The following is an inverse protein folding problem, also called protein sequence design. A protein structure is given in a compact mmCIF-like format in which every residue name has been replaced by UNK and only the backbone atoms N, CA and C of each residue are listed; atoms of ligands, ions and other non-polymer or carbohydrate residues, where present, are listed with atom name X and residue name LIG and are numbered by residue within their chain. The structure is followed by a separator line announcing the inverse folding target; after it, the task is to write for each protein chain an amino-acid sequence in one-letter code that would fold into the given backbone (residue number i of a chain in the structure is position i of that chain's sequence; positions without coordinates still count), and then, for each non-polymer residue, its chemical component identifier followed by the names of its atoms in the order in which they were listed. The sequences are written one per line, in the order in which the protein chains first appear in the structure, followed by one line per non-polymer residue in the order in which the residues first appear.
data_IF_146515717697
#
_entry.id   IF_146515717697
#
_cell.length_a   1.000
_cell.length_b   1.000
_cell.length_c   1.000
_cell.angle_alpha   90.00
_cell.angle_beta   90.00
_cell.angle_gamma   90.00
#
_symmetry.space_group_name_H-M   'P 1'
#
loop_
_entity.id
_entity.type
_entity.pdbx_description
1 polymer ?
#
# COMPACT_ATOMS: atom_id res chain seq x y z
N UNK A 1 -8.15 -19.00 7.13
CA UNK A 1 -6.84 -18.76 6.59
C UNK A 1 -6.22 -17.78 7.47
N UNK A 2 -5.30 -18.08 8.46
CA UNK A 2 -4.59 -17.37 9.03
C UNK A 2 -4.13 -15.99 8.41
N UNK A 3 -4.09 -14.79 8.81
CA UNK A 3 -3.02 -13.48 7.95
C UNK A 3 -2.44 -13.12 8.95
N UNK A 4 -1.13 -13.52 8.55
CA UNK A 4 -0.28 -12.62 9.34
C UNK A 4 -0.12 -11.69 8.93
N UNK A 5 -0.21 -10.53 10.18
CA UNK A 5 0.19 -8.94 10.45
C UNK A 5 1.57 -8.62 10.06
N UNK A 6 1.50 -7.39 9.58
CA UNK A 6 2.38 -6.91 9.60
C UNK A 6 3.63 -6.43 11.14
N UNK A 7 2.79 -6.61 11.97
CA UNK A 7 3.72 -6.65 13.03
C UNK A 7 3.62 -7.71 13.90
N UNK A 8 3.37 -8.56 13.51
CA UNK A 8 4.01 -10.21 13.59
C UNK A 8 5.17 -10.59 12.55
N UNK A 9 5.20 -10.18 11.40
CA UNK A 9 6.06 -10.35 10.46
C UNK A 9 7.53 -9.11 10.78
N UNK A 10 7.22 -8.55 11.44
CA UNK A 10 8.31 -7.21 12.22
C UNK A 10 8.67 -7.35 13.40
N UNK A 11 7.95 -8.52 14.38
CA UNK A 11 8.73 -8.56 15.77
C UNK A 11 9.90 -9.13 15.62
N UNK A 12 10.71 -9.64 14.78
CA UNK A 12 12.09 -10.48 14.81
C UNK A 12 12.91 -9.92 13.29
N UNK A 13 13.66 -10.24 12.91
CA UNK A 13 14.42 -9.95 12.20
C UNK A 13 14.81 -12.12 11.29
N UNK A 14 13.70 -12.07 10.64
CA UNK A 14 14.27 -13.17 9.66
C UNK A 14 15.39 -13.46 8.98
N UNK A 15 16.03 -14.38 9.47
CA UNK A 15 16.88 -14.81 8.64
C UNK A 15 17.19 -16.48 8.14
N UNK A 16 17.20 -16.48 6.41
CA UNK A 16 17.06 -17.84 5.85
C UNK A 16 18.51 -18.70 5.81
N UNK A 17 19.31 -17.82 6.46
CA UNK A 17 20.96 -18.43 6.28
C UNK A 17 21.57 -18.51 5.21
N UNK A 18 20.49 -17.76 4.25
CA UNK A 18 21.16 -18.27 2.28
C UNK A 18 21.72 -16.68 2.24
N UNK A 19 22.68 -16.79 1.54
CA UNK A 19 23.00 -15.07 1.08
C UNK A 19 23.46 -15.61 -0.70
N UNK A 20 23.53 -14.11 -0.93
CA UNK A 20 23.45 -13.78 -2.53
C UNK A 20 24.91 -12.56 -2.36
N UNK A 21 26.10 -13.08 -3.45
CA UNK A 21 27.19 -12.61 -3.70
C UNK A 21 26.35 -11.58 -4.92
N UNK A 22 27.33 -10.09 -4.79
CA UNK A 22 26.51 -9.12 -5.95
C UNK A 22 28.46 -8.69 -6.27
N UNK A 23 28.75 -10.00 -7.50
CA UNK A 23 29.42 -9.34 -8.48
C UNK A 23 30.92 -9.07 -7.93
N UNK A 24 31.76 -8.02 -8.27
CA UNK A 24 33.12 -7.40 -7.95
C UNK A 24 33.29 -7.36 -6.68
N UNK A 25 32.03 -6.41 -6.45
CA UNK A 25 32.26 -5.70 -5.14
C UNK A 25 32.07 -7.18 -3.80
N UNK A 26 31.97 -7.90 -4.11
CA UNK A 26 31.77 -9.44 -3.27
C UNK A 26 30.80 -9.15 -1.87
N UNK A 27 30.09 -8.17 -1.85
CA UNK A 27 28.91 -7.79 -1.31
C UNK A 27 27.46 -8.31 -1.19
N UNK A 28 27.44 -9.03 0.05
CA UNK A 28 26.44 -10.40 0.16
C UNK A 28 25.07 -9.71 0.74
N UNK A 29 24.13 -10.38 0.96
CA UNK A 29 22.46 -9.95 1.24
C UNK A 29 21.91 -10.92 1.32
N UNK A 30 20.78 -11.19 2.07
CA UNK A 30 19.68 -12.13 1.98
C UNK A 30 19.01 -12.44 0.56
N UNK A 31 18.76 -13.35 -0.03
CA UNK A 31 18.11 -13.37 -0.79
C UNK A 31 16.48 -12.80 -1.15
N UNK A 32 16.11 -11.88 -1.87
CA UNK A 32 14.55 -11.39 -1.78
C UNK A 32 13.61 -11.87 -1.72
N UNK A 33 13.99 -13.35 -1.82
CA UNK A 33 12.46 -14.29 -2.19
C UNK A 33 11.84 -14.24 -1.39
N UNK A 34 10.34 -14.18 -1.34
CA UNK A 34 9.27 -13.97 -0.44
C UNK A 34 9.40 -12.86 0.49
N UNK A 35 10.10 -11.95 -0.18
CA UNK A 35 10.23 -10.48 0.64
C UNK A 35 8.88 -9.36 0.09
N UNK A 36 8.48 -9.78 -1.07
CA UNK A 36 7.76 -9.12 -2.28
C UNK A 36 8.92 -8.49 -3.14
N UNK A 37 8.26 -8.22 -4.28
CA UNK A 37 9.03 -7.17 -5.15
C UNK A 37 8.29 -6.04 -5.61
N UNK A 38 8.77 -5.09 -4.93
CA UNK A 38 8.89 -3.80 -4.67
C UNK A 38 9.01 -3.16 -6.39
N UNK A 39 10.08 -3.59 -6.90
CA UNK A 39 10.74 -3.20 -7.44
C UNK A 39 9.56 -3.41 -9.73
N UNK A 40 8.92 -4.24 -8.93
CA UNK A 40 7.65 -3.91 -9.96
C UNK A 40 6.63 -3.51 -10.39
N UNK A 41 6.71 -2.82 -8.86
CA UNK A 41 5.14 -1.89 -8.63
C UNK A 41 5.25 -0.56 -9.51
N UNK A 42 4.50 -0.23 -10.14
CA UNK A 42 4.33 1.16 -11.19
C UNK A 42 4.77 2.38 -10.47
N UNK A 43 6.53 2.55 -10.31
CA UNK A 43 6.03 4.34 -10.24
C UNK A 43 5.22 5.18 -10.57
N UNK A 44 4.92 5.41 -11.73
CA UNK A 44 3.84 6.03 -11.73
C UNK A 44 2.59 6.35 -11.22
N UNK A 45 1.91 4.95 -11.04
CA UNK A 45 0.80 4.34 -9.94
C UNK A 45 1.36 4.68 -8.77
N UNK A 46 2.13 4.55 -8.22
CA UNK A 46 2.46 4.93 -6.54
C UNK A 46 2.68 6.53 -6.70
N UNK A 47 3.41 7.24 -7.03
CA UNK A 47 3.36 8.71 -7.11
C UNK A 47 2.00 9.45 -7.27
N UNK A 48 1.01 8.77 -7.90
CA UNK A 48 -0.51 9.45 -8.25
C UNK A 48 -1.00 8.93 -6.86
N UNK A 49 -0.64 8.09 -6.36
CA UNK A 49 -1.22 7.52 -4.83
C UNK A 49 -0.72 8.81 -3.87
N UNK A 50 0.78 8.62 -3.56
CA UNK A 50 1.43 9.40 -2.96
C UNK A 50 0.94 10.71 -3.09
N UNK A 51 0.75 11.72 -4.46
CA UNK A 51 0.01 12.59 -4.77
C UNK A 51 -1.58 12.97 -3.86
N UNK A 52 -2.56 12.16 -3.67
CA UNK A 52 -3.68 11.22 -3.54
C UNK A 52 -3.19 11.56 -1.71
N UNK A 53 -2.30 11.31 -1.19
CA UNK A 53 -2.49 10.95 -0.24
C UNK A 53 -1.93 12.49 0.29
N UNK A 54 -1.24 13.74 -0.01
CA UNK A 54 -0.62 14.84 0.33
C UNK A 54 -2.33 15.15 0.08
N UNK A 55 -3.11 15.47 -0.80
CA UNK A 55 -4.30 16.40 -1.08
C UNK A 55 -4.71 15.72 0.23
N UNK A 56 -5.48 14.77 0.76
CA UNK A 56 -5.87 14.33 2.13
C UNK A 56 -4.77 15.20 3.08
N UNK A 57 -3.89 15.13 3.37
CA UNK A 57 -3.06 15.83 4.63
C UNK A 57 -3.54 17.68 4.11
N UNK A 58 -3.54 18.07 3.17
CA UNK A 58 -4.05 19.60 3.22
C UNK A 58 -5.60 19.78 3.66
N UNK A 59 -6.76 18.62 3.42
CA UNK A 59 -8.00 18.42 4.01
C UNK A 59 -8.25 17.98 5.21
N UNK A 60 -7.28 17.58 5.45
CA UNK A 60 -7.69 16.76 6.96
C UNK A 60 -5.95 16.66 8.19
N UNK A 61 -6.34 16.01 9.03
CA UNK A 61 -4.48 16.19 9.92
C UNK A 61 -3.82 14.73 9.32
N UNK A 62 -2.49 14.73 9.11
CA UNK A 62 -1.92 13.92 8.34
C UNK A 62 -2.24 12.53 9.68
N UNK A 63 -2.09 11.23 8.90
CA UNK A 63 -2.85 10.22 9.33
C UNK A 63 -4.04 9.80 10.01
N UNK A 64 -5.15 10.98 9.61
CA UNK A 64 -6.28 10.81 9.44
C UNK A 64 -6.64 9.68 9.39
N UNK A 65 -6.28 8.91 8.20
CA UNK A 65 -6.93 7.64 7.89
C UNK A 65 -6.50 6.74 8.86
N UNK A 66 -5.57 6.70 9.53
CA UNK A 66 -5.42 5.72 10.50
C UNK A 66 -6.18 5.17 11.46
N UNK A 67 -7.45 6.54 11.22
CA UNK A 67 -8.29 5.80 12.70
C UNK A 67 -9.40 5.12 12.80
N UNK A 68 -9.27 4.67 11.19
CA UNK A 68 -10.56 3.47 10.58
C UNK A 68 -11.91 4.06 10.65
N UNK A 69 -12.42 3.47 10.33
CA UNK A 69 -13.98 3.44 10.35
C UNK A 69 -14.47 2.36 9.33
N UNK A 70 -15.58 1.80 9.21
CA UNK A 70 -16.26 0.44 8.90
C UNK A 70 -15.55 0.67 7.47
N UNK A 71 -15.33 -0.91 7.38
CA UNK A 71 -14.99 -1.12 5.51
C UNK A 71 -15.95 -1.24 4.50
N UNK A 72 -16.78 -1.49 4.99
CA UNK A 72 -18.16 -0.27 4.48
C UNK A 72 -18.23 0.68 3.58
N UNK A 73 -17.67 1.64 4.53
CA UNK A 73 -17.46 3.09 3.77
C UNK A 73 -16.46 3.00 2.88
N UNK A 74 -15.16 2.41 3.22
CA UNK A 74 -14.31 2.89 2.40
C UNK A 74 -14.34 1.59 1.01
N UNK A 75 -15.38 0.25 0.99
CA UNK A 75 -15.36 -0.22 -0.50
C UNK A 75 -16.85 0.90 -0.77
N UNK A 76 -18.13 1.50 -0.19
CA UNK A 76 -18.60 2.53 -1.01
C UNK A 76 -17.95 3.77 -1.67
N UNK A 77 -16.70 4.55 -0.85
CA UNK A 77 -15.99 5.50 -1.39
C UNK A 77 -15.18 5.08 -3.06
N UNK A 78 -14.56 3.69 -2.56
CA UNK A 78 -13.89 2.97 -3.82
C UNK A 78 -14.65 2.93 -5.03
N UNK A 79 -15.85 2.06 -4.73
CA UNK A 79 -16.89 2.07 -6.25
C UNK A 79 -17.04 3.03 -6.42
N UNK A 80 -17.68 4.15 -6.02
CA UNK A 80 -17.98 5.15 -6.37
C UNK A 80 -16.91 6.03 -7.30
N UNK A 81 -15.91 5.87 -6.65
CA UNK A 81 -14.59 6.17 -7.44
C UNK A 81 -14.27 5.25 -8.51
N UNK A 82 -14.16 4.17 -8.73
CA UNK A 82 -14.35 3.76 -9.75
C UNK A 82 -15.44 4.00 -10.82
N UNK A 83 -17.17 4.00 -10.37
CA UNK A 83 -17.75 3.94 -11.16
C UNK A 83 -17.69 5.55 -12.13
N UNK A 84 -17.42 6.73 -11.05
CA UNK A 84 -16.53 7.88 -11.78
C UNK A 84 -16.05 7.80 -12.84
N UNK A 85 -14.78 6.83 -12.90
CA UNK A 85 -13.54 6.89 -13.72
C UNK A 85 -14.37 6.36 -14.82
N UNK A 86 -15.07 5.50 -14.66
CA UNK A 86 -16.06 4.60 -15.68
C UNK A 86 -16.57 5.43 -16.61
N UNK A 87 -17.20 6.59 -16.07
CA UNK A 87 -17.71 7.68 -16.41
C UNK A 87 -17.46 8.75 -17.31
N UNK A 88 -15.97 8.29 -16.95
CA UNK A 88 -15.59 9.99 -17.95
C UNK A 88 -14.71 10.69 -17.05
N UNK A 89 -15.52 10.92 -15.56
CA UNK A 89 -15.09 12.10 -14.47
C UNK A 89 -13.91 12.10 -14.84
N UNK A 90 -13.20 13.44 -15.06
CA UNK A 90 -11.48 13.85 -14.48
C UNK A 90 -11.40 14.93 -13.57
N UNK A 91 -12.64 15.32 -12.55
CA UNK A 91 -12.71 16.27 -11.69
C UNK A 91 -11.54 15.83 -10.23
N UNK A 92 -11.13 14.65 -10.31
CA UNK A 92 -10.64 14.56 -9.51
C UNK A 92 -9.84 13.29 -9.64
N UNK A 93 -8.20 12.64 -9.53
CA UNK A 93 -7.95 11.11 -9.85
C UNK A 93 -8.87 10.28 -8.85
N UNK A 94 -9.55 9.30 -9.87
CA UNK A 94 -10.96 8.76 -9.06
C UNK A 94 -10.25 7.12 -8.79
N UNK A 95 -8.98 7.28 -9.97
CA UNK A 95 -8.12 6.01 -9.53
C UNK A 95 -7.42 5.39 -8.42
N UNK A 96 -6.63 7.43 -8.07
CA UNK A 96 -5.74 7.21 -6.85
C UNK A 96 -6.99 7.02 -5.82
N UNK A 97 -8.03 7.83 -5.71
CA UNK A 97 -9.21 7.69 -4.59
C UNK A 97 -9.46 5.83 -4.24
N UNK A 98 -9.55 5.38 -5.54
CA UNK A 98 -10.04 4.10 -5.44
C UNK A 98 -9.04 3.37 -4.84
N UNK A 99 -7.46 3.07 -5.01
CA UNK A 99 -6.73 2.53 -4.65
C UNK A 99 -6.40 3.07 -2.76
N UNK A 100 -6.42 4.03 -2.78
CA UNK A 100 -6.26 5.28 -1.51
C UNK A 100 -7.38 4.21 -0.36
N UNK A 101 -8.65 4.12 -0.92
CA UNK A 101 -9.72 3.58 0.13
C UNK A 101 -9.25 1.76 0.45
N UNK A 102 -8.88 0.98 -0.79
CA UNK A 102 -8.79 -0.43 -0.91
C UNK A 102 -7.20 -0.57 -0.01
N UNK A 103 -6.13 0.50 -0.30
CA UNK A 103 -5.06 0.26 0.77
C UNK A 103 -5.38 1.01 2.45
N UNK A 104 -6.27 1.81 2.88
CA UNK A 104 -6.77 1.37 4.32
C UNK A 104 -7.48 0.40 4.55
N UNK A 105 -7.97 -0.25 3.67
CA UNK A 105 -8.75 -1.50 4.23
C UNK A 105 -7.69 -2.63 4.59
N UNK A 106 -6.41 -2.96 3.71
CA UNK A 106 -5.53 -3.72 4.03
C UNK A 106 -4.84 -3.11 5.12
N UNK A 107 -4.48 -2.06 5.12
CA UNK A 107 -3.71 -1.69 6.77
C UNK A 107 -4.66 -2.05 7.32
N UNK A 108 -5.84 -1.63 7.78
CA UNK A 108 -6.63 -2.28 8.56
C UNK A 108 -6.77 -3.80 9.39
N UNK A 109 -6.83 -4.33 8.07
CA UNK A 109 -6.98 -5.62 7.93
C UNK A 109 -5.53 -6.03 8.94
N UNK A 110 -4.58 -5.85 8.40
CA UNK A 110 -3.46 -6.31 8.90
C UNK A 110 -2.83 -5.88 10.51
N UNK A 111 -3.77 -5.14 11.41
CA UNK A 111 -3.73 -4.37 12.47
C UNK A 111 -4.73 -5.01 13.55
N UNK A 112 -5.53 -6.30 12.99
CA UNK A 112 -6.48 -6.99 13.76
C UNK A 112 -6.02 -8.68 14.52
#
# INVERSE_FOLDING_TARGET
MDTLTSQNMQAKINDSGNRISYGETKAIREPSSGKGRYDLITPFGLDRLAKWYELGSSKYVDRNWEKGMPFSRYLDSARRHLNKFVMGMEDEDHLAAACWNIMAIMHHQELK
#
